data_IF_709974059056
#
_entry.id   IF_709974059056
#
_cell.length_a   1.000
_cell.length_b   1.000
_cell.length_c   1.000
_cell.angle_alpha   90.00
_cell.angle_beta   90.00
_cell.angle_gamma   90.00
#
_symmetry.space_group_name_H-M   'P 1'
#
loop_
_entity.id
_entity.type
_entity.pdbx_description
1 polymer ?
#
# COMPACT_ATOMS: atom_id res chain seq x y z
N UNK A 1 6.03 -0.82 10.29
CA UNK A 1 5.71 0.09 9.68
C UNK A 1 5.63 1.59 9.74
N UNK A 2 6.91 2.16 9.82
CA UNK A 2 7.02 3.77 10.56
C UNK A 2 6.22 4.97 10.24
N UNK A 3 5.09 4.85 9.12
CA UNK A 3 4.33 5.99 8.35
C UNK A 3 2.76 5.40 8.62
N UNK A 4 2.07 5.05 9.84
CA UNK A 4 0.57 4.87 10.16
C UNK A 4 0.26 3.64 8.82
N UNK A 5 0.59 2.97 8.08
CA UNK A 5 0.10 2.43 6.92
C UNK A 5 -0.02 1.20 7.84
N UNK A 6 -1.32 0.15 7.71
CA UNK A 6 -1.44 -1.13 8.26
C UNK A 6 -1.36 -2.61 7.59
N UNK A 7 -1.36 -1.72 6.07
CA UNK A 7 -0.53 -2.86 5.33
C UNK A 7 -0.13 -2.62 3.96
N UNK A 8 1.08 -3.47 3.47
CA UNK A 8 1.56 -3.04 1.98
C UNK A 8 1.54 -4.68 1.36
N UNK A 9 0.84 -4.53 -0.03
CA UNK A 9 1.38 -5.70 -0.28
C UNK A 9 2.00 -4.99 -1.93
N UNK A 10 3.14 -5.54 -2.39
CA UNK A 10 3.96 -5.08 -3.42
C UNK A 10 4.55 -6.23 -4.18
N UNK A 11 3.85 -6.32 -5.13
CA UNK A 11 4.35 -7.16 -6.20
C UNK A 11 5.30 -7.21 -7.55
N UNK A 12 6.08 -7.91 -7.88
CA UNK A 12 7.25 -7.50 -8.84
C UNK A 12 7.11 -8.48 -9.93
N UNK A 13 6.97 -8.04 -11.14
CA UNK A 13 7.33 -9.01 -12.31
C UNK A 13 7.93 -8.51 -12.94
N UNK A 14 8.34 -9.40 -13.89
CA UNK A 14 9.26 -9.24 -15.05
C UNK A 14 10.78 -10.68 -14.95
N UNK A 15 12.02 -10.10 -15.36
CA UNK A 15 13.21 -10.71 -15.33
C UNK A 15 14.05 -10.26 -14.67
N UNK A 16 13.73 -10.75 -13.00
CA UNK A 16 14.14 -10.56 -11.86
C UNK A 16 15.17 -11.36 -11.67
N UNK A 17 16.58 -10.46 -11.42
CA UNK A 17 17.96 -10.57 -11.19
C UNK A 17 18.36 -11.03 -12.92
N UNK A 18 17.72 -10.66 -13.79
CA UNK A 18 18.66 -10.99 -15.56
C UNK A 18 18.34 -12.47 -15.64
N UNK A 19 17.63 -13.14 -14.58
CA UNK A 19 17.11 -14.55 -15.17
C UNK A 19 16.15 -14.55 -16.95
N UNK A 20 16.50 -15.75 -16.88
CA UNK A 20 15.67 -15.46 -18.72
C UNK A 20 14.63 -15.79 -18.79
N UNK A 21 13.55 -16.57 -17.50
CA UNK A 21 12.25 -16.75 -17.20
C UNK A 21 11.83 -15.71 -16.32
N UNK A 22 10.72 -14.68 -17.10
CA UNK A 22 10.22 -13.73 -16.36
C UNK A 22 9.38 -14.47 -14.63
N UNK A 23 9.80 -14.00 -13.74
CA UNK A 23 8.52 -14.40 -12.43
C UNK A 23 8.30 -12.75 -12.26
N UNK A 24 6.77 -13.10 -11.28
CA UNK A 24 6.23 -12.32 -10.28
C UNK A 24 6.49 -13.11 -8.77
N UNK A 25 7.36 -11.94 -8.04
CA UNK A 25 7.25 -11.98 -6.78
C UNK A 25 6.53 -11.24 -6.31
N UNK A 26 5.28 -11.54 -4.79
CA UNK A 26 4.97 -11.12 -4.27
C UNK A 26 5.57 -11.17 -2.59
N UNK A 27 5.13 -9.67 -1.93
CA UNK A 27 5.67 -9.49 -0.90
C UNK A 27 4.46 -8.94 0.09
N UNK A 28 4.09 -9.51 1.19
CA UNK A 28 2.50 -8.76 1.92
C UNK A 28 2.98 -8.63 3.28
N UNK A 29 2.87 -7.22 3.65
CA UNK A 29 3.15 -7.07 5.05
C UNK A 29 1.74 -6.37 5.70
N UNK A 30 1.55 -6.92 7.33
CA UNK A 30 0.44 -6.29 7.35
C UNK A 30 -1.47 -6.92 6.75
N UNK A 31 -2.89 -6.15 7.16
CA UNK A 31 -3.96 -6.50 6.15
C UNK A 31 -3.89 -5.45 4.91
N UNK A 32 -4.32 -6.59 3.70
CA UNK A 32 -4.56 -5.94 2.96
C UNK A 32 -5.77 -6.32 2.13
N UNK A 33 -6.89 -5.76 2.45
CA UNK A 33 -8.22 -6.59 2.07
C UNK A 33 -8.81 -5.77 0.96
N UNK A 34 -8.29 -6.61 -0.16
CA UNK A 34 -8.90 -6.00 -1.68
C UNK A 34 -9.89 -6.09 -2.34
N UNK A 35 -11.38 -6.79 -1.25
CA UNK A 35 -12.41 -7.03 -1.43
C UNK A 35 -13.62 -6.19 -1.00
N UNK A 36 -12.70 -5.76 0.15
CA UNK A 36 -13.51 -4.60 1.00
C UNK A 36 -13.43 -3.16 0.21
N UNK A 37 -14.50 -2.66 -0.18
CA UNK A 37 -14.63 -1.69 -0.64
C UNK A 37 -14.90 -0.71 0.14
N UNK A 38 -14.75 -0.10 1.40
CA UNK A 38 -14.18 0.37 2.05
C UNK A 38 -12.97 0.91 2.47
N UNK A 39 -12.25 -0.01 2.09
CA UNK A 39 -10.61 -0.03 2.29
C UNK A 39 -10.08 1.17 1.75
N UNK A 40 -9.96 1.88 2.56
CA UNK A 40 -8.77 3.45 1.69
C UNK A 40 -7.68 2.50 1.51
N UNK A 41 -7.59 2.06 -0.03
CA UNK A 41 -6.13 1.39 -0.74
C UNK A 41 -5.76 2.49 -1.45
N UNK A 42 -4.25 2.73 -1.85
CA UNK A 42 -3.98 3.75 -2.82
C UNK A 42 -3.36 2.17 -3.89
N UNK A 43 -3.43 2.43 -4.75
CA UNK A 43 -2.53 1.36 -6.15
C UNK A 43 -1.58 2.65 -6.53
N UNK A 44 -0.61 2.13 -6.85
CA UNK A 44 0.75 2.36 -7.28
C UNK A 44 1.15 1.99 -8.46
N UNK A 45 1.30 2.37 -10.09
CA UNK A 45 2.47 0.83 -10.49
C UNK A 45 3.35 1.77 -11.47
N UNK A 46 4.75 1.45 -11.45
CA UNK A 46 5.95 1.63 -11.82
C UNK A 46 6.56 0.65 -12.40
N UNK A 47 7.38 0.98 -13.48
CA UNK A 47 8.24 0.25 -14.34
C UNK A 47 9.47 0.61 -14.16
N UNK A 48 10.25 -0.16 -14.05
CA UNK A 48 11.79 0.06 -13.77
C UNK A 48 12.46 -0.46 -15.12
N UNK A 49 13.27 0.58 -16.16
CA UNK A 49 14.13 -0.24 -17.25
C UNK A 49 15.36 -0.77 -16.27
N UNK A 50 15.42 -1.47 -17.24
CA UNK A 50 16.36 -2.74 -16.81
C UNK A 50 17.65 -3.13 -18.10
N UNK A 51 18.85 -3.27 -17.82
CA UNK A 51 19.77 -3.93 -19.43
C UNK A 51 18.85 -5.10 -19.42
N UNK A 52 18.15 -6.11 -18.73
CA UNK A 52 17.58 -7.10 -19.49
C UNK A 52 15.89 -6.73 -20.04
N UNK A 53 15.25 -5.52 -19.76
CA UNK A 53 13.72 -5.44 -20.20
C UNK A 53 13.39 -4.56 -18.72
N UNK A 54 12.08 -4.58 -19.42
CA UNK A 54 11.32 -3.62 -17.89
C UNK A 54 10.77 -4.99 -16.73
N UNK A 55 10.90 -3.89 -15.47
CA UNK A 55 10.28 -4.81 -14.62
C UNK A 55 9.04 -3.37 -14.15
N UNK A 56 7.96 -4.81 -13.67
CA UNK A 56 6.72 -4.11 -13.34
C UNK A 56 6.74 -4.18 -11.60
N UNK A 57 6.88 -3.04 -11.49
CA UNK A 57 6.47 -2.92 -10.11
C UNK A 57 4.79 -2.43 -9.50
N UNK A 58 4.13 -2.67 -8.76
CA UNK A 58 2.46 -3.04 -8.45
C UNK A 58 2.82 -2.72 -6.59
N UNK A 59 2.01 -1.80 -6.11
CA UNK A 59 2.30 -1.56 -4.95
C UNK A 59 0.91 -1.07 -4.67
N UNK A 60 0.40 -1.73 -3.61
CA UNK A 60 -0.94 -1.55 -2.47
C UNK A 60 -0.64 -0.92 -1.48
N UNK A 61 -0.94 -0.07 -0.85
CA UNK A 61 -0.94 0.81 0.27
C UNK A 61 -2.28 0.80 1.13
N UNK A 62 -2.15 0.11 2.06
CA UNK A 62 -3.91 0.17 3.09
C UNK A 62 -3.52 1.29 4.11
N UNK A 63 -4.18 2.24 4.14
CA UNK A 63 -4.00 3.29 5.37
C UNK A 63 -4.96 3.16 6.41
N UNK A 64 -6.33 2.89 5.72
CA UNK A 64 -7.47 2.23 6.45
C UNK A 64 -8.76 2.34 6.27
N UNK A 65 -10.05 1.91 6.65
CA UNK A 65 -11.18 2.16 6.52
C UNK A 65 -11.67 3.94 6.20
N UNK A 66 -12.34 3.91 5.34
CA UNK A 66 -12.80 5.79 5.30
C UNK A 66 -14.30 4.89 5.94
N UNK A 67 -14.73 5.83 6.96
CA UNK A 67 -16.24 5.66 7.47
C UNK A 67 -16.49 7.33 6.65
N UNK A 68 -17.72 6.68 6.14
CA UNK A 68 -18.33 8.57 5.81
C UNK A 68 -18.57 9.17 6.89
N UNK A 69 -18.32 10.32 6.92
CA UNK A 69 -18.46 11.04 8.03
C UNK A 69 -20.20 11.65 7.64
N UNK A 70 -20.60 11.36 8.93
CA UNK A 70 -22.00 11.80 9.02
C UNK A 70 -21.97 13.05 8.98
N UNK A 71 -22.65 13.70 7.85
CA UNK A 71 -22.70 14.93 7.29
C UNK A 71 -22.22 16.39 8.79
N UNK A 72 -21.47 16.68 8.52
CA UNK A 72 -20.92 17.80 9.69
C UNK A 72 -19.49 17.64 10.55
N UNK A 73 -18.35 18.14 9.50
CA UNK A 73 -17.37 18.17 11.06
C UNK A 73 -16.03 17.39 10.23
N UNK A 74 -15.18 18.51 10.17
CA UNK A 74 -13.78 18.23 10.09
C UNK A 74 -12.68 17.21 9.00
N UNK A 75 -12.54 17.11 8.06
CA UNK A 75 -11.36 16.44 7.19
C UNK A 75 -9.84 16.78 7.53
N UNK A 76 -9.05 16.71 8.82
CA UNK A 76 -7.53 16.38 8.69
C UNK A 76 -7.51 15.22 9.75
N UNK A 77 -6.45 14.35 9.42
CA UNK A 77 -5.61 13.96 10.84
C UNK A 77 -5.07 14.47 11.74
N UNK A 78 -4.63 14.86 12.66
CA UNK A 78 -3.44 15.14 13.33
C UNK A 78 -3.49 14.21 14.37
N UNK A 79 -2.41 14.00 14.38
CA UNK A 79 -1.51 12.58 15.04
C UNK A 79 -1.08 13.11 16.50
N UNK A 80 -0.99 12.62 17.17
CA UNK A 80 -0.73 11.99 18.52
C UNK A 80 0.01 13.37 19.40
N UNK A 81 -0.84 13.68 20.36
CA UNK A 81 -0.53 14.24 22.11
C UNK A 81 -1.70 14.72 22.70
N UNK A 82 -2.11 14.11 23.29
CA UNK A 82 -3.00 14.32 24.66
C UNK A 82 -3.46 13.03 25.40
N UNK A 83 -2.36 12.77 26.37
CA UNK A 83 -3.04 13.22 28.16
C UNK A 83 -3.76 12.35 28.51
N UNK A 84 -3.66 11.17 29.01
CA UNK A 84 -3.39 11.04 30.71
C UNK A 84 -4.00 12.16 31.05
N UNK A 85 -5.20 11.76 31.95
CA UNK A 85 -6.01 12.47 32.65
C UNK A 85 -7.35 11.76 32.64
N UNK A 86 -8.10 11.12 33.48
CA UNK A 86 -8.55 11.20 34.64
C UNK A 86 -8.81 9.38 34.37
#
# INVERSE_FOLDING_TARGET
MEHGAKGIKIRCGGRLGGAEIARSIESKAGRVPLQTIRADIDYGFAQALTKYGMIGVKVWLYRGDIYPARRGGEARGVTSAQAAQV
#
